data_IF_537542787120
#
_entry.id   IF_537542787120
#
_cell.length_a   1.000
_cell.length_b   1.000
_cell.length_c   1.000
_cell.angle_alpha   90.00
_cell.angle_beta   90.00
_cell.angle_gamma   90.00
#
_symmetry.space_group_name_H-M   'P 1'
#
loop_
_entity.id
_entity.type
_entity.pdbx_description
1 polymer ?
#
# COMPACT_ATOMS: atom_id res chain seq x y z
N UNK A 1 10.73 31.40 -25.95
CA UNK A 1 11.38 31.25 -24.76
C UNK A 1 10.77 29.42 -24.34
N UNK A 2 11.78 28.74 -23.91
CA UNK A 2 11.28 27.17 -23.74
C UNK A 2 10.43 27.18 -22.59
N UNK A 3 9.30 26.31 -22.50
CA UNK A 3 7.95 26.60 -21.68
C UNK A 3 9.01 25.75 -20.51
N UNK A 4 8.46 25.19 -19.21
CA UNK A 4 8.58 24.35 -17.91
C UNK A 4 8.10 23.10 -18.36
N UNK A 5 7.00 22.94 -18.90
CA UNK A 5 6.12 21.74 -19.12
C UNK A 5 7.02 21.31 -20.76
N UNK A 6 7.76 21.92 -21.76
CA UNK A 6 8.58 21.55 -22.62
C UNK A 6 9.54 20.97 -22.04
N UNK A 7 10.30 21.53 -21.63
CA UNK A 7 11.24 20.99 -20.80
C UNK A 7 11.45 19.93 -19.62
N UNK A 8 10.72 19.61 -19.10
CA UNK A 8 10.17 18.62 -18.20
C UNK A 8 9.70 17.38 -19.18
N UNK A 9 9.21 17.22 -19.94
CA UNK A 9 8.56 16.26 -21.28
C UNK A 9 10.16 15.88 -21.84
N UNK A 10 11.13 16.69 -22.41
CA UNK A 10 12.65 16.60 -22.57
C UNK A 10 13.26 16.10 -22.10
N UNK A 11 13.26 16.61 -20.61
CA UNK A 11 13.90 15.86 -19.56
C UNK A 11 13.61 14.48 -19.77
N UNK A 12 12.25 13.71 -19.68
CA UNK A 12 11.45 12.33 -19.59
C UNK A 12 12.03 11.91 -20.59
N UNK A 13 11.94 12.38 -22.18
CA UNK A 13 12.16 11.86 -23.31
C UNK A 13 14.26 10.72 -22.99
N UNK A 14 14.51 12.01 -22.67
CA UNK A 14 16.19 11.70 -22.71
C UNK A 14 16.22 10.72 -21.43
N UNK A 15 15.56 10.20 -20.43
CA UNK A 15 15.94 9.10 -19.69
C UNK A 15 15.32 8.03 -19.71
N UNK A 16 13.72 8.00 -21.11
CA UNK A 16 13.56 6.89 -21.77
C UNK A 16 13.69 6.13 -22.68
N UNK A 17 14.59 7.10 -23.50
CA UNK A 17 15.13 6.97 -24.27
C UNK A 17 14.46 6.76 -25.70
N UNK A 18 12.94 7.30 -25.60
CA UNK A 18 11.82 7.00 -26.36
C UNK A 18 11.46 7.97 -26.73
N UNK A 19 10.87 7.81 -28.18
CA UNK A 19 11.19 9.13 -29.11
C UNK A 19 9.70 9.62 -29.16
N UNK A 20 8.30 9.42 -29.25
CA UNK A 20 7.54 9.93 -29.51
C UNK A 20 5.97 9.15 -29.94
N UNK A 21 6.64 7.82 -29.03
CA UNK A 21 5.22 6.98 -28.79
C UNK A 21 4.67 7.20 -27.63
N UNK A 22 3.16 7.23 -26.79
CA UNK A 22 2.35 7.18 -25.68
C UNK A 22 2.98 5.80 -24.79
N UNK A 23 3.60 6.94 -23.78
CA UNK A 23 4.43 6.00 -22.46
C UNK A 23 3.68 6.59 -21.58
N UNK A 24 3.40 5.06 -21.56
CA UNK A 24 2.31 4.38 -20.17
C UNK A 24 3.28 4.72 -18.95
N UNK A 25 2.17 5.42 -17.43
CA UNK A 25 2.75 5.32 -16.30
C UNK A 25 3.42 4.02 -15.49
N UNK A 26 2.34 2.73 -15.99
CA UNK A 26 2.51 1.30 -16.00
C UNK A 26 2.36 0.23 -17.09
N UNK A 27 2.67 -0.32 -16.78
CA UNK A 27 2.26 -1.45 -18.57
C UNK A 27 3.05 -2.41 -17.47
N UNK A 28 2.29 -3.49 -17.89
CA UNK A 28 2.60 -4.81 -17.02
C UNK A 28 3.26 -5.94 -18.23
N UNK A 29 4.22 -6.10 -17.84
CA UNK A 29 5.22 -7.09 -18.77
C UNK A 29 5.34 -8.63 -18.19
N UNK A 30 4.85 -9.41 -19.11
CA UNK A 30 4.72 -10.61 -18.80
C UNK A 30 5.79 -11.50 -20.10
N UNK A 31 6.94 -11.94 -19.02
CA UNK A 31 8.14 -12.66 -19.84
C UNK A 31 8.38 -13.49 -19.29
N UNK A 32 7.89 -14.24 -18.33
CA UNK A 32 8.53 -15.14 -17.51
C UNK A 32 7.07 -16.44 -17.82
N UNK A 33 6.87 -17.12 -17.00
CA UNK A 33 5.91 -18.33 -17.20
C UNK A 33 4.14 -18.25 -17.20
N UNK A 34 3.89 -16.63 -17.05
CA UNK A 34 2.52 -16.33 -16.89
C UNK A 34 1.86 -17.36 -17.66
N UNK A 35 1.94 -16.76 -18.97
CA UNK A 35 0.69 -17.88 -20.30
C UNK A 35 1.12 -18.86 -20.25
N UNK A 36 2.11 -20.19 -19.18
CA UNK A 36 1.87 -20.94 -19.43
C UNK A 36 1.04 -21.57 -18.12
N UNK A 37 1.61 -20.93 -17.06
CA UNK A 37 0.76 -21.24 -15.67
C UNK A 37 -1.02 -21.01 -16.06
N UNK A 38 -1.45 -19.76 -17.06
CA UNK A 38 -2.92 -19.59 -16.54
C UNK A 38 -3.25 -20.37 -17.82
N UNK A 39 -2.66 -20.89 -18.78
CA UNK A 39 -3.39 -22.01 -19.81
C UNK A 39 -3.37 -23.55 -19.05
N UNK A 40 -2.21 -23.74 -17.57
CA UNK A 40 -2.37 -25.23 -17.17
C UNK A 40 -3.31 -24.51 -15.82
N UNK A 41 -3.78 -23.77 -15.51
CA UNK A 41 -5.15 -23.57 -15.01
C UNK A 41 -6.75 -23.82 -15.96
N UNK A 42 -6.35 -23.33 -16.88
CA UNK A 42 -7.54 -23.46 -17.57
C UNK A 42 -7.66 -25.11 -18.05
N UNK A 43 -6.52 -25.95 -18.54
CA UNK A 43 -6.37 -27.00 -19.04
C UNK A 43 -6.81 -28.16 -17.74
N UNK A 44 -6.65 -27.81 -16.55
CA UNK A 44 -6.92 -28.43 -15.05
C UNK A 44 -8.50 -28.01 -14.97
N UNK A 45 -8.88 -26.97 -15.40
CA UNK A 45 -10.38 -26.51 -14.82
C UNK A 45 -10.29 -26.21 -13.64
N UNK A 46 -8.69 -25.89 -13.12
CA UNK A 46 -9.29 -25.31 -11.84
C UNK A 46 -8.49 -23.58 -11.66
N UNK A 47 -10.10 -22.91 -12.02
CA UNK A 47 -9.58 -21.25 -12.53
C UNK A 47 -10.49 -20.80 -11.08
N UNK A 48 -10.72 -21.00 -9.87
CA UNK A 48 -11.40 -20.69 -9.12
C UNK A 48 -10.75 -20.23 -7.83
N UNK A 49 -10.74 -19.55 -6.88
CA UNK A 49 -9.89 -19.22 -5.25
C UNK A 49 -9.36 -20.69 -4.87
N UNK A 50 -9.69 -21.76 -5.06
CA UNK A 50 -8.70 -22.71 -4.95
C UNK A 50 -8.29 -24.15 -5.95
N UNK A 51 -7.00 -24.61 -5.70
CA UNK A 51 -6.26 -24.94 -6.75
C UNK A 51 -4.87 -24.73 -6.61
N UNK A 52 -3.71 -25.81 -7.30
CA UNK A 52 -2.05 -25.91 -7.32
C UNK A 52 -2.12 -24.65 -6.93
N UNK A 53 -2.13 -23.98 -7.86
CA UNK A 53 -1.55 -22.49 -7.59
C UNK A 53 -1.87 -21.69 -6.52
N UNK A 54 -2.42 -21.62 -5.97
CA UNK A 54 -2.91 -20.80 -4.96
C UNK A 54 -2.56 -21.49 -3.44
N UNK A 55 -1.99 -22.99 -3.68
CA UNK A 55 -1.51 -23.44 -2.83
C UNK A 55 -0.03 -23.09 -2.87
N UNK A 56 0.48 -22.97 -3.91
CA UNK A 56 2.04 -22.86 -4.18
C UNK A 56 2.27 -21.69 -4.36
N UNK A 57 1.35 -20.76 -4.00
CA UNK A 57 1.95 -19.06 -4.33
C UNK A 57 1.40 -18.88 -2.67
N UNK A 58 1.05 -19.43 -1.80
CA UNK A 58 0.64 -19.22 -0.55
C UNK A 58 2.02 -19.85 0.34
N UNK A 59 2.81 -21.01 -0.39
CA UNK A 59 3.88 -21.75 0.66
C UNK A 59 4.69 -21.31 0.10
N UNK A 60 5.00 -20.23 -1.06
CA UNK A 60 6.36 -19.37 -1.52
C UNK A 60 6.45 -18.09 -0.83
N UNK A 61 4.68 -17.75 -0.82
CA UNK A 61 5.24 -16.15 -0.19
C UNK A 61 5.49 -16.49 1.49
N UNK A 62 4.96 -17.48 1.82
CA UNK A 62 5.13 -17.80 3.61
C UNK A 62 6.26 -18.36 3.64
N UNK A 63 7.36 -19.02 2.63
CA UNK A 63 8.74 -19.00 3.06
C UNK A 63 9.66 -18.19 2.76
N UNK A 64 8.98 -17.39 1.62
CA UNK A 64 10.52 -16.20 1.36
C UNK A 64 9.97 -15.12 2.40
N UNK A 65 9.07 -14.52 3.53
CA UNK A 65 8.81 -14.33 4.21
C UNK A 65 9.10 -14.56 5.33
N UNK A 66 9.43 -16.11 5.92
CA UNK A 66 9.61 -16.78 6.87
C UNK A 66 8.02 -16.32 7.77
N UNK A 67 7.60 -16.28 7.41
CA UNK A 67 6.01 -16.37 7.77
C UNK A 67 5.24 -17.92 7.63
N UNK A 68 4.80 -17.65 8.93
CA UNK A 68 4.06 -19.21 8.92
C UNK A 68 3.29 -19.87 8.20
N UNK A 69 2.06 -19.00 7.92
CA UNK A 69 1.45 -18.80 6.74
C UNK A 69 1.15 -17.94 6.02
N UNK A 70 0.83 -18.05 4.46
CA UNK A 70 0.33 -17.19 3.91
C UNK A 70 -1.55 -17.25 2.99
N UNK A 71 -2.18 -16.25 3.36
CA UNK A 71 -3.19 -16.51 2.27
C UNK A 71 -3.48 -15.59 1.40
N UNK A 72 -4.13 -16.16 0.28
CA UNK A 72 -4.08 -15.46 -1.17
C UNK A 72 -5.50 -14.43 -1.10
N UNK A 73 -5.40 -13.29 -1.60
CA UNK A 73 -7.06 -12.89 -1.66
C UNK A 73 -6.76 -12.58 -3.10
N UNK A 74 -7.87 -11.78 -3.81
CA UNK A 74 -8.32 -10.98 -5.14
C UNK A 74 -7.52 -10.19 -5.27
N UNK A 75 -7.34 -9.41 -4.49
CA UNK A 75 -6.04 -8.09 -4.96
C UNK A 75 -5.28 -7.46 -3.49
N UNK A 76 -4.44 -6.54 -3.74
CA UNK A 76 -4.13 -5.79 -2.30
C UNK A 76 -5.12 -5.09 -1.68
N UNK A 77 -5.87 -4.32 -1.84
CA UNK A 77 -7.02 -3.83 -0.96
C UNK A 77 -7.44 -4.48 -0.33
N UNK A 78 -8.01 -5.97 -0.77
CA UNK A 78 -8.65 -6.65 -0.17
C UNK A 78 -7.95 -7.27 1.16
N UNK A 79 -6.46 -7.42 0.46
CA UNK A 79 -5.84 -8.06 1.73
C UNK A 79 -5.60 -6.91 2.70
N UNK A 80 -5.39 -5.48 2.21
CA UNK A 80 -5.07 -4.43 3.55
C UNK A 80 -6.57 -3.95 4.34
N UNK A 81 -7.78 -4.41 3.58
CA UNK A 81 -9.16 -4.42 4.69
C UNK A 81 -9.23 -5.77 5.38
N UNK A 82 -8.25 -7.05 4.90
CA UNK A 82 -8.53 -7.70 6.06
C UNK A 82 -7.60 -7.54 7.15
N UNK A 83 -6.71 -7.23 6.94
CA UNK A 83 -5.21 -6.75 7.73
C UNK A 83 -5.82 -5.84 8.81
N UNK A 84 -6.61 -4.96 8.62
CA UNK A 84 -6.83 -4.18 8.93
C UNK A 84 -8.36 -4.58 10.15
N UNK A 85 -9.02 -5.59 9.58
CA UNK A 85 -9.83 -6.01 10.46
C UNK A 85 -9.47 -6.99 11.66
N UNK A 86 -8.44 -7.71 11.05
CA UNK A 86 -7.92 -8.52 12.12
C UNK A 86 -6.93 -7.48 13.22
N UNK A 87 -6.22 -6.76 12.74
CA UNK A 87 -5.77 -5.73 13.59
C UNK A 87 -6.69 -4.68 14.90
N UNK A 88 -8.05 -5.12 14.50
CA UNK A 88 -9.29 -4.92 15.85
C UNK A 88 -9.66 -3.47 15.00
N UNK A 89 -9.35 -3.08 13.68
CA UNK A 89 -10.06 -1.85 13.19
C UNK A 89 -11.54 -1.76 13.14
N UNK A 90 -12.12 -0.91 13.81
CA UNK A 90 -13.62 -1.31 13.61
C UNK A 90 -14.58 0.62 13.18
N UNK A 91 -15.60 0.28 13.17
CA UNK A 91 -16.60 1.87 13.01
C UNK A 91 -15.92 3.18 13.47
N UNK A 92 -15.76 4.14 13.30
CA UNK A 92 -15.31 5.27 13.91
C UNK A 92 -14.10 5.31 14.62
N UNK A 93 -12.84 4.22 14.54
CA UNK A 93 -11.19 4.34 14.37
C UNK A 93 -10.89 5.25 13.59
N UNK A 94 -9.65 5.87 13.55
CA UNK A 94 -9.04 6.50 13.10
C UNK A 94 -8.10 5.82 12.91
N UNK A 95 -7.04 5.33 11.66
CA UNK A 95 -5.77 4.93 10.94
C UNK A 95 -5.27 5.91 10.43
N UNK A 96 -4.00 5.75 10.68
CA UNK A 96 -2.76 6.62 10.09
C UNK A 96 -2.62 6.13 8.80
N UNK A 97 -2.60 6.71 7.65
CA UNK A 97 -2.33 6.95 6.62
C UNK A 97 -1.47 8.17 6.23
N UNK A 98 -0.21 7.64 4.76
CA UNK A 98 0.55 9.02 4.22
C UNK A 98 -0.56 9.67 3.24
N UNK A 99 0.44 11.02 3.18
CA UNK A 99 -1.10 12.01 2.19
C UNK A 99 -0.60 11.92 0.88
N UNK A 100 0.62 10.95 0.53
CA UNK A 100 0.86 10.81 -0.58
C UNK A 100 0.98 8.83 -0.82
N UNK A 101 0.03 8.58 -1.18
CA UNK A 101 -0.64 7.06 -2.06
C UNK A 101 -1.07 6.53 -2.23
N UNK A 102 -1.32 5.76 -2.99
CA UNK A 102 -2.45 5.19 -3.38
C UNK A 102 -4.11 4.68 -2.76
N UNK A 103 -4.95 5.32 -3.79
CA UNK A 103 -5.97 5.86 -2.96
C UNK A 103 -6.94 4.36 -2.31
N UNK A 104 -6.55 2.97 -2.73
CA UNK A 104 -6.64 1.78 -1.93
C UNK A 104 -6.39 1.68 -0.39
N UNK A 105 -5.08 2.51 -0.01
CA UNK A 105 -4.66 2.67 1.37
C UNK A 105 -6.07 3.45 2.33
N UNK A 106 -6.41 4.58 1.69
CA UNK A 106 -7.77 4.90 2.20
C UNK A 106 -9.01 4.13 2.03
N UNK A 107 -9.14 3.96 1.05
CA UNK A 107 -9.99 3.37 0.70
C UNK A 107 -10.84 1.51 1.59
N UNK A 108 -9.18 0.78 1.90
CA UNK A 108 -9.14 0.01 2.86
C UNK A 108 -10.13 0.31 4.11
N UNK A 109 -9.04 1.26 4.63
CA UNK A 109 -9.75 2.66 5.94
C UNK A 109 -11.18 2.23 5.97
N UNK A 110 -11.64 3.07 5.13
CA UNK A 110 -12.83 3.12 4.80
C UNK A 110 -14.21 1.95 4.72
N UNK A 111 -13.42 0.45 4.12
CA UNK A 111 -14.38 0.02 4.28
C UNK A 111 -14.04 -1.13 5.53
N UNK A 112 -13.61 -0.70 6.76
CA UNK A 112 -14.09 -0.94 8.11
C UNK A 112 -14.80 -0.22 8.54
N UNK A 113 -15.35 0.57 7.91
CA UNK A 113 -16.00 2.14 8.67
C UNK A 113 -15.18 3.43 9.83
N UNK A 114 -13.57 2.94 9.50
CA UNK A 114 -12.69 3.78 9.95
C UNK A 114 -12.85 5.06 9.42
N UNK A 115 -11.95 5.93 9.57
CA UNK A 115 -11.57 7.23 9.34
C UNK A 115 -9.99 7.33 8.86
N UNK A 116 -9.77 7.30 7.64
CA UNK A 116 -8.54 7.78 7.07
C UNK A 116 -8.14 9.26 7.39
N UNK A 117 -6.46 9.08 8.69
CA UNK A 117 -6.34 10.40 9.21
C UNK A 117 -4.85 10.22 8.55
N UNK A 118 -4.84 11.60 7.56
CA UNK A 118 -3.57 11.43 7.27
C UNK A 118 -2.93 12.41 7.53
N UNK A 119 -1.54 12.09 7.26
CA UNK A 119 -0.20 12.51 7.55
C UNK A 119 1.21 12.92 6.70
N UNK A 120 1.84 13.32 7.16
CA UNK A 120 2.59 14.15 6.46
C UNK A 120 3.92 13.29 5.87
N UNK A 121 4.57 13.45 4.42
CA UNK A 121 5.47 12.53 4.22
C UNK A 121 6.65 13.30 4.07
N UNK A 122 7.72 12.77 4.12
CA UNK A 122 9.27 13.07 4.08
C UNK A 122 9.90 13.16 2.79
N UNK A 123 11.10 14.05 2.49
CA UNK A 123 11.13 14.33 1.26
C UNK A 123 12.09 13.19 0.55
N UNK A 124 12.84 12.45 1.61
CA UNK A 124 13.68 11.47 1.24
C UNK A 124 13.35 9.87 0.75
N UNK A 125 12.51 9.78 1.15
CA UNK A 125 11.60 8.41 0.87
C UNK A 125 10.41 8.55 0.30
N UNK A 126 9.44 9.51 0.89
CA UNK A 126 8.54 10.13 0.20
C UNK A 126 7.17 8.82 1.20
N UNK A 127 7.78 8.23 1.89
CA UNK A 127 7.24 7.49 2.85
C UNK A 127 6.31 8.79 4.02
N UNK A 128 5.95 7.99 5.43
CA UNK A 128 5.26 8.80 6.72
C UNK A 128 6.49 9.36 7.01
N UNK A 129 6.52 11.02 7.63
CA UNK A 129 7.42 10.98 8.02
C UNK A 129 7.13 10.93 9.17
N UNK A 130 8.76 10.35 10.40
CA UNK A 130 8.25 9.67 11.66
C UNK A 130 8.78 10.99 12.71
N UNK A 131 9.31 12.23 11.92
CA UNK A 131 9.40 13.17 13.00
C UNK A 131 8.47 14.09 13.25
N UNK A 132 7.83 14.62 11.92
CA UNK A 132 6.28 15.13 12.04
C UNK A 132 5.91 14.40 12.60
N UNK A 133 5.25 12.98 12.36
CA UNK A 133 4.27 12.14 13.32
C UNK A 133 4.45 12.36 14.15
N UNK A 134 5.53 12.07 15.39
CA UNK A 134 5.94 12.00 16.47
C UNK A 134 5.67 13.34 17.17
N UNK A 135 5.82 14.56 16.32
CA UNK A 135 5.43 15.91 16.98
C UNK A 135 4.02 16.25 16.78
N UNK A 136 3.37 15.68 15.83
CA UNK A 136 2.15 15.88 15.63
C UNK A 136 0.78 14.89 16.99
N UNK A 137 1.52 13.52 16.88
CA UNK A 137 0.65 12.59 18.05
C UNK A 137 1.31 12.96 19.40
N UNK A 138 2.64 13.38 19.81
CA UNK A 138 2.68 14.76 20.97
C UNK A 138 1.43 15.55 21.50
N UNK A 139 1.12 16.42 20.33
CA UNK A 139 0.26 17.64 20.85
C UNK A 139 -1.72 17.40 20.32
N UNK A 140 -1.77 16.59 19.65
CA UNK A 140 -2.73 15.70 19.27
C UNK A 140 -3.23 14.81 19.38
N UNK A 141 -2.93 14.05 20.52
CA UNK A 141 -3.55 12.97 21.11
C UNK A 141 -2.98 12.76 22.42
N UNK A 142 -3.73 12.43 23.12
CA UNK A 142 -3.92 11.50 24.43
C UNK A 142 -4.18 10.14 25.11
N UNK A 143 -3.27 9.59 25.96
CA UNK A 143 -3.67 8.17 26.65
C UNK A 143 -4.81 8.26 27.21
N UNK A 144 -5.78 7.16 26.90
CA UNK A 144 -7.25 7.03 27.43
C UNK A 144 -7.31 5.57 27.14
N UNK A 145 -7.32 5.20 28.78
CA UNK A 145 -7.63 3.49 29.01
C UNK A 145 -6.58 2.59 27.92
N UNK A 146 -5.33 3.32 27.77
CA UNK A 146 -4.18 1.97 27.37
C UNK A 146 -4.55 2.19 25.90
N UNK A 147 -5.54 3.51 24.85
CA UNK A 147 -5.45 3.44 23.81
C UNK A 147 -5.63 4.92 23.60
N UNK A 148 -4.36 4.99 22.31
CA UNK A 148 -4.49 6.33 21.33
C UNK A 148 -5.43 7.09 21.02
N UNK A 149 -6.33 8.43 21.79
CA UNK A 149 -7.05 8.91 21.07
C UNK A 149 -6.46 9.94 20.32
N UNK A 150 -7.30 10.86 19.72
CA UNK A 150 -7.55 11.89 19.08
C UNK A 150 -8.11 13.06 19.72
N UNK A 151 -7.44 13.97 20.57
CA UNK A 151 -8.32 14.79 20.99
C UNK A 151 -9.08 16.05 20.51
N UNK A 152 -9.38 15.75 19.04
CA UNK A 152 -10.27 16.87 18.43
C UNK A 152 -11.43 16.24 18.10
N UNK A 153 -11.30 14.87 17.69
CA UNK A 153 -12.50 13.91 17.52
C UNK A 153 -13.04 13.23 18.28
N UNK A 154 -12.25 12.94 19.27
CA UNK A 154 -12.25 11.53 20.30
C UNK A 154 -12.36 10.19 20.16
N UNK A 155 -12.08 9.96 18.42
CA UNK A 155 -11.81 8.99 18.31
C UNK A 155 -10.52 8.05 18.86
N UNK A 156 -10.49 6.68 18.53
CA UNK A 156 -8.74 5.85 18.46
C UNK A 156 -8.37 6.40 17.58
N UNK A 157 -7.20 6.38 17.49
CA UNK A 157 -6.12 5.91 16.53
C UNK A 157 -5.58 4.53 16.72
N UNK A 158 -6.02 3.81 15.93
CA UNK A 158 -5.82 2.23 16.36
C UNK A 158 -4.60 1.57 15.44
N UNK A 159 -4.17 1.68 14.09
CA UNK A 159 -3.56 1.36 13.49
C UNK A 159 -2.33 2.85 13.14
N UNK A 160 -1.96 2.11 12.11
CA UNK A 160 -0.75 3.32 10.89
C UNK A 160 -0.56 2.02 9.51
N UNK A 161 -0.76 3.18 8.45
CA UNK A 161 -0.33 2.01 7.53
C UNK A 161 0.87 2.81 6.83
N UNK A 162 1.97 2.18 7.02
CA UNK A 162 3.38 2.56 5.85
C UNK A 162 3.40 2.27 4.52
N UNK A 163 3.59 3.42 3.38
CA UNK A 163 3.53 2.96 2.24
C UNK A 163 4.71 2.95 1.54
N UNK A 164 5.71 2.04 0.98
CA UNK A 164 6.41 2.21 0.30
C UNK A 164 5.83 2.96 -1.35
N UNK A 165 6.78 4.25 -1.46
CA UNK A 165 6.01 5.17 -2.45
C UNK A 165 7.08 4.78 -3.56
N UNK A 166 6.59 4.11 -4.84
CA UNK A 166 7.38 3.91 -5.73
C UNK A 166 8.61 2.93 -5.45
N UNK A 167 7.99 2.08 -4.96
CA UNK A 167 8.94 0.40 -3.97
C UNK A 167 10.20 1.26 -3.54
N UNK A 168 9.96 2.63 -2.86
CA UNK A 168 11.11 3.08 -2.32
C UNK A 168 10.82 2.25 -0.70
N UNK A 169 11.66 1.61 0.42
CA UNK A 169 11.20 1.78 1.65
C UNK A 169 11.28 2.71 2.35
N UNK A 170 10.29 3.04 2.94
CA UNK A 170 9.88 4.19 4.14
C UNK A 170 10.63 3.65 5.61
N UNK A 171 10.82 4.58 6.21
CA UNK A 171 11.26 4.83 7.43
C UNK A 171 10.94 3.95 8.38
N UNK A 172 10.90 2.69 8.47
CA UNK A 172 9.59 1.26 9.39
C UNK A 172 10.70 1.38 10.98
N UNK A 173 11.36 1.90 10.96
CA UNK A 173 12.76 2.06 11.93
C UNK A 173 11.87 3.26 12.72
N UNK A 174 11.97 4.46 12.18
CA UNK A 174 11.70 5.76 12.79
C UNK A 174 10.05 5.70 13.14
N UNK A 175 9.58 4.99 12.34
CA UNK A 175 7.85 5.13 12.84
C UNK A 175 7.51 3.78 13.94
#
# INVERSE_FOLDING_TARGET
MRTLAQAITEAIQQVLNSPQEFVPLHEPRFSGNESKYVQECIDSTFVSSVGEFVDRFENKLADYTGAKYAVAVVNGTAALHMALLLAGVDSGDEVLVPALSFVATANAVRYCGAKPHFVDSEERTLGMDPEALRAYLHVSTEQRNGLCVNIKTGNTILAMIPVHIFVHPCDLIGL
#
